data_IF_658545834546
#
_entry.id   IF_658545834546
#
_cell.length_a   1.000
_cell.length_b   1.000
_cell.length_c   1.000
_cell.angle_alpha   90.00
_cell.angle_beta   90.00
_cell.angle_gamma   90.00
#
_symmetry.space_group_name_H-M   'P 1'
#
loop_
_entity.id
_entity.type
_entity.pdbx_description
1 polymer ?
#
# COMPACT_ATOMS: atom_id res chain seq x y z
N UNK A 1 -12.49 20.02 -1.37
CA UNK A 1 -12.21 18.64 -1.02
C UNK A 1 -10.62 18.91 0.14
N UNK A 2 -11.05 18.69 1.64
CA UNK A 2 -9.87 18.31 2.24
C UNK A 2 -9.16 17.50 2.26
N UNK A 3 -7.55 18.09 2.04
CA UNK A 3 -6.26 17.05 2.29
C UNK A 3 -5.35 17.79 2.50
N UNK A 4 -4.41 17.26 3.36
CA UNK A 4 -3.02 17.92 3.95
C UNK A 4 -1.89 17.75 3.24
N UNK A 5 -1.16 18.55 2.47
CA UNK A 5 -0.43 18.48 1.86
C UNK A 5 0.96 18.86 1.93
N UNK A 6 2.29 18.41 2.57
CA UNK A 6 3.47 19.08 2.89
C UNK A 6 4.34 18.56 1.76
N UNK A 7 5.32 19.37 1.42
CA UNK A 7 6.27 18.76 0.11
C UNK A 7 6.32 19.85 -1.17
N UNK A 8 7.14 19.17 -2.24
CA UNK A 8 6.84 19.59 -3.32
C UNK A 8 6.68 18.66 -4.59
N UNK A 9 5.82 19.38 -5.50
CA UNK A 9 5.25 18.56 -7.10
C UNK A 9 4.16 17.56 -6.76
N UNK A 10 3.43 17.77 -5.31
CA UNK A 10 2.61 16.66 -5.34
C UNK A 10 1.18 17.49 -5.60
N UNK A 11 0.49 16.53 -7.23
CA UNK A 11 -0.75 16.82 -7.40
C UNK A 11 -1.86 16.17 -6.76
N UNK A 12 -2.90 16.65 -6.47
CA UNK A 12 -4.09 16.33 -5.97
C UNK A 12 -5.52 16.85 -7.01
N UNK A 13 -5.77 15.38 -7.64
CA UNK A 13 -7.11 15.74 -8.56
C UNK A 13 -8.32 14.82 -8.22
N UNK A 14 -9.51 15.33 -8.75
CA UNK A 14 -10.42 15.11 -7.78
C UNK A 14 -10.69 13.86 -6.13
N UNK A 15 -9.74 14.22 -5.75
CA UNK A 15 -9.90 13.33 -4.23
C UNK A 15 -9.67 14.30 -3.05
N UNK A 16 -10.24 13.73 -1.90
CA UNK A 16 -10.04 13.56 -0.49
C UNK A 16 -9.88 13.21 0.62
N UNK A 17 -9.77 13.87 1.47
CA UNK A 17 -9.19 13.49 2.51
C UNK A 17 -8.12 12.61 2.56
N UNK A 18 -7.27 13.32 1.90
CA UNK A 18 -5.62 12.62 1.97
C UNK A 18 -4.93 13.73 2.76
N UNK A 19 -3.94 12.72 3.20
CA UNK A 19 -2.73 13.35 3.97
C UNK A 19 -1.39 13.03 3.02
N UNK A 20 -0.34 13.87 2.30
CA UNK A 20 0.60 13.50 1.32
C UNK A 20 1.78 14.51 2.41
N UNK A 21 2.66 13.42 2.40
CA UNK A 21 4.33 14.59 3.13
C UNK A 21 4.92 13.26 2.22
N UNK A 22 5.73 14.85 1.16
CA UNK A 22 6.94 14.62 -0.20
C UNK A 22 6.80 14.69 -1.09
N UNK A 23 7.58 14.32 -2.17
CA UNK A 23 7.29 14.53 -3.23
C UNK A 23 7.01 13.92 -4.49
N UNK A 24 6.55 14.68 -5.36
CA UNK A 24 6.03 13.67 -6.97
C UNK A 24 4.71 13.03 -6.50
N UNK A 25 3.54 13.32 -5.53
CA UNK A 25 2.83 12.10 -5.81
C UNK A 25 1.97 12.78 -6.87
N UNK A 26 0.77 12.26 -7.48
CA UNK A 26 -0.06 12.58 -8.12
C UNK A 26 -1.20 11.67 -7.51
N UNK A 27 -2.34 11.90 -7.04
CA UNK A 27 -3.81 11.18 -6.19
C UNK A 27 -4.79 11.38 -6.97
N UNK A 28 -5.03 10.15 -7.07
CA UNK A 28 -6.47 10.82 -7.91
C UNK A 28 -8.00 10.19 -7.04
N UNK A 29 -7.38 9.10 -6.08
CA UNK A 29 -8.38 8.52 -5.10
C UNK A 29 -8.45 9.01 -3.60
N UNK A 30 -9.59 8.95 -2.95
CA UNK A 30 -9.99 9.18 -2.05
C UNK A 30 -8.70 8.71 -0.84
N UNK A 31 -8.87 9.38 0.80
CA UNK A 31 -8.43 8.82 1.76
C UNK A 31 -7.10 7.81 1.16
N UNK A 32 -6.50 8.65 0.98
CA UNK A 32 -4.60 8.04 0.71
C UNK A 32 -3.84 9.02 1.56
N UNK A 33 -3.28 8.05 2.21
CA UNK A 33 -1.85 8.80 3.13
C UNK A 33 -0.78 7.87 2.49
N UNK A 34 -0.30 9.46 1.97
CA UNK A 34 1.49 8.82 1.45
C UNK A 34 2.42 9.51 2.18
N UNK A 35 3.54 8.98 2.52
CA UNK A 35 4.75 9.58 3.45
C UNK A 35 5.71 9.40 2.97
N UNK A 36 6.78 10.33 2.52
CA UNK A 36 7.58 9.48 1.94
C UNK A 36 7.85 10.08 0.21
N UNK A 37 8.84 10.19 -0.28
CA UNK A 37 9.19 11.33 -1.63
C UNK A 37 9.11 9.58 -2.54
N UNK A 38 9.04 10.15 -3.82
CA UNK A 38 8.75 9.08 -4.84
C UNK A 38 10.69 9.44 -5.83
N UNK A 39 11.44 8.50 -6.70
CA UNK A 39 12.69 8.83 -7.21
C UNK A 39 11.87 9.08 -8.86
N UNK A 40 10.46 8.81 -9.15
CA UNK A 40 9.31 9.66 -9.97
C UNK A 40 8.33 9.77 -9.90
N UNK A 41 7.73 10.94 -10.74
CA UNK A 41 6.45 10.99 -10.26
C UNK A 41 5.40 9.70 -10.85
N UNK A 42 4.58 9.19 -9.94
CA UNK A 42 3.88 8.39 -9.66
C UNK A 42 1.97 8.62 -9.48
N UNK A 43 0.93 8.31 -10.36
CA UNK A 43 -0.36 8.25 -9.77
C UNK A 43 -0.77 7.13 -9.18
N UNK A 44 -1.51 7.53 -8.06
CA UNK A 44 -2.24 6.89 -6.92
C UNK A 44 -3.60 7.16 -6.83
N UNK A 45 -4.15 6.15 -7.70
CA UNK A 45 -5.91 5.68 -7.73
C UNK A 45 -6.51 4.87 -7.51
N UNK A 46 -5.78 4.52 -6.45
CA UNK A 46 -6.43 3.39 -5.32
C UNK A 46 -6.92 3.99 -3.64
N UNK A 47 -8.16 3.80 -3.57
CA UNK A 47 -8.45 4.28 -2.50
C UNK A 47 -8.23 3.80 -1.39
N UNK A 48 -8.36 4.52 0.11
CA UNK A 48 -8.34 3.82 1.30
C UNK A 48 -6.27 3.17 1.83
N UNK A 49 -5.73 3.84 0.89
CA UNK A 49 -4.83 3.28 1.14
C UNK A 49 -3.98 3.67 1.93
N UNK A 50 -2.90 3.33 2.41
CA UNK A 50 -1.56 3.87 3.40
C UNK A 50 -0.19 3.30 3.00
N UNK A 51 0.61 4.33 2.67
CA UNK A 51 2.05 4.41 2.35
C UNK A 51 2.75 4.78 2.70
N UNK A 52 3.97 4.53 3.76
CA UNK A 52 5.03 4.92 4.49
C UNK A 52 6.35 4.54 3.84
N UNK A 53 6.96 5.32 3.39
CA UNK A 53 8.49 4.78 2.86
C UNK A 53 8.79 5.73 1.58
N UNK A 54 9.73 5.99 1.15
CA UNK A 54 10.12 6.31 -0.01
C UNK A 54 10.37 5.61 -0.83
N UNK A 55 9.62 5.18 -2.32
CA UNK A 55 8.98 4.56 -3.16
C UNK A 55 8.03 3.63 -3.00
N UNK A 56 7.32 3.64 -1.74
CA UNK A 56 6.62 2.83 -1.13
C UNK A 56 5.14 2.92 -1.94
N UNK A 57 4.07 1.82 -2.19
CA UNK A 57 3.47 2.04 -2.93
C UNK A 57 2.05 0.92 -2.56
N UNK A 58 0.72 1.23 -2.16
CA UNK A 58 -0.51 0.15 -2.14
C UNK A 58 -1.06 0.29 -3.58
N UNK A 59 -0.94 -1.46 -3.75
CA UNK A 59 -1.59 -1.46 -5.48
C UNK A 59 -2.70 -1.85 -5.41
N UNK A 60 -3.53 -1.96 -3.95
CA UNK A 60 -4.78 -2.88 -3.87
C UNK A 60 -5.60 -1.29 -3.02
N UNK A 61 -7.15 -1.41 -2.92
CA UNK A 61 -7.80 -0.57 -2.01
C UNK A 61 -7.69 -1.42 -0.48
N UNK A 62 -7.52 -0.07 0.33
CA UNK A 62 -7.33 -0.43 1.51
C UNK A 62 -6.02 -1.20 1.68
N UNK A 63 -4.92 -1.47 1.22
CA UNK A 63 -3.90 -1.71 1.26
C UNK A 63 -2.70 -1.01 1.75
N UNK A 64 -1.55 -1.49 2.63
CA UNK A 64 -0.83 -0.73 3.53
C UNK A 64 0.58 -1.60 2.76
N UNK A 65 1.51 -0.35 2.44
CA UNK A 65 3.10 -0.66 2.60
C UNK A 65 4.41 -0.12 3.26
N UNK A 66 4.74 -0.47 3.94
CA UNK A 66 5.48 0.22 4.98
C UNK A 66 6.76 -0.26 4.56
N UNK A 67 7.72 0.96 4.00
CA UNK A 67 9.32 0.50 3.85
C UNK A 67 9.45 1.05 2.65
N UNK A 68 10.87 1.32 2.38
CA UNK A 68 11.77 1.92 1.00
C UNK A 68 11.26 0.56 -0.15
N UNK A 69 10.86 0.77 -1.16
CA UNK A 69 10.18 0.10 -1.98
C UNK A 69 9.07 -1.21 -1.43
N UNK A 70 8.86 -1.29 -1.08
CA UNK A 70 7.15 -1.97 -0.39
C UNK A 70 6.42 -1.61 -1.23
N UNK A 71 5.41 -2.80 -1.47
CA UNK A 71 4.41 -2.83 -2.23
C UNK A 71 3.12 -3.73 -1.68
N UNK A 72 2.20 -3.09 -1.37
CA UNK A 72 0.63 -3.78 -1.03
C UNK A 72 0.05 -4.28 -2.40
N UNK A 73 0.20 -5.44 -2.86
CA UNK A 73 -0.32 -6.17 -3.90
C UNK A 73 -1.44 -7.20 -3.86
N UNK A 74 -1.62 -7.68 -2.64
CA UNK A 74 -2.73 -8.98 -1.99
C UNK A 74 -3.86 -8.20 -1.88
N UNK A 75 -4.59 -8.30 -2.50
CA UNK A 75 -6.48 -7.62 -2.20
C UNK A 75 -6.58 -8.58 -1.28
N UNK A 76 -8.01 -8.67 -0.21
CA UNK A 76 -8.72 -9.27 0.22
C UNK A 76 -9.33 -10.47 -0.25
N UNK A 77 -9.73 -11.28 0.41
CA UNK A 77 -10.01 -13.02 -0.12
C UNK A 77 -9.12 -14.27 -0.08
N UNK A 78 -7.20 -13.51 -0.07
CA UNK A 78 -6.40 -14.03 -0.05
C UNK A 78 -6.32 -14.72 0.75
N UNK A 79 -6.07 -16.35 0.15
CA UNK A 79 -5.46 -17.59 1.62
C UNK A 79 -4.04 -17.21 2.21
N UNK A 80 -4.25 -17.17 3.25
CA UNK A 80 -2.59 -17.59 3.84
C UNK A 80 -1.70 -18.56 4.10
N UNK A 81 -0.06 -18.41 4.02
CA UNK A 81 0.11 -19.68 3.81
C UNK A 81 0.48 -20.58 4.94
N UNK A 82 0.01 -21.72 4.63
CA UNK A 82 -0.12 -22.86 5.56
C UNK A 82 1.45 -23.62 5.48
N UNK A 83 1.85 -23.43 6.80
CA UNK A 83 3.58 -24.36 6.93
C UNK A 83 2.81 -25.51 7.13
N UNK A 84 2.04 -25.89 7.46
CA UNK A 84 1.99 -27.41 7.36
C UNK A 84 1.87 -28.24 6.30
N UNK A 85 1.10 -27.39 4.86
CA UNK A 85 0.74 -28.09 3.89
C UNK A 85 1.91 -27.70 2.74
N UNK A 86 2.84 -26.14 3.43
CA UNK A 86 3.68 -25.85 2.11
C UNK A 86 2.80 -25.24 0.56
N UNK A 87 1.51 -24.88 1.11
CA UNK A 87 0.74 -24.05 0.31
C UNK A 87 -0.60 -22.82 0.78
N UNK A 88 -1.21 -22.39 0.29
CA UNK A 88 -2.35 -21.65 0.63
C UNK A 88 -3.34 -22.52 1.42
N UNK A 89 -3.75 -22.03 2.12
CA UNK A 89 -4.44 -22.41 3.13
C UNK A 89 -5.73 -22.75 2.72
N UNK A 90 -6.62 -23.90 3.19
CA UNK A 90 -7.79 -24.45 2.33
C UNK A 90 -9.05 -24.40 3.54
N UNK A 91 -8.57 -23.11 4.98
CA UNK A 91 -9.43 -23.16 5.86
C UNK A 91 -9.87 -21.64 5.37
N UNK A 92 -10.77 -21.53 5.28
CA UNK A 92 -11.53 -20.11 5.01
C UNK A 92 -11.90 -19.32 6.15
N UNK A 93 -11.58 -19.50 7.42
CA UNK A 93 -11.79 -18.76 8.61
C UNK A 93 -10.68 -17.48 8.54
N UNK A 94 -11.01 -16.74 9.17
CA UNK A 94 -10.70 -14.79 8.86
C UNK A 94 -9.33 -14.73 9.20
N UNK A 95 -8.54 -16.21 9.96
CA UNK A 95 -7.79 -16.59 10.68
C UNK A 95 -6.75 -16.66 8.74
N UNK A 96 -6.80 -17.13 8.34
CA UNK A 96 -6.18 -17.72 6.85
C UNK A 96 -6.98 -16.87 5.64
N UNK A 97 -7.82 -16.87 5.44
CA UNK A 97 -8.59 -16.07 4.48
C UNK A 97 -8.97 -14.28 4.95
N UNK A 98 -7.96 -13.27 4.41
CA UNK A 98 -8.01 -12.37 4.58
C UNK A 98 -9.50 -11.64 4.52
N UNK A 99 -10.28 -10.69 5.15
CA UNK A 99 -11.06 -9.80 4.84
C UNK A 99 -10.81 -8.20 4.29
N UNK A 100 -9.39 -8.22 4.53
CA UNK A 100 -9.09 -6.79 3.69
C UNK A 100 -7.56 -6.89 3.63
N UNK A 101 -7.38 -5.97 2.19
CA UNK A 101 -6.07 -6.22 1.88
C UNK A 101 -4.71 -5.74 2.90
N UNK A 102 -3.51 -6.75 2.03
CA UNK A 102 -2.63 -6.65 2.35
C UNK A 102 -1.77 -5.48 3.10
N UNK A 103 -0.88 -5.96 4.75
CA UNK A 103 0.09 -4.64 5.16
C UNK A 103 1.33 -6.01 4.52
N UNK A 104 1.89 -4.85 3.65
CA UNK A 104 3.09 -5.28 2.75
C UNK A 104 4.33 -4.83 3.64
N UNK A 105 5.51 -5.75 3.72
CA UNK A 105 7.06 -4.65 4.57
C UNK A 105 7.61 -4.83 2.98
N UNK A 106 7.76 -5.12 1.99
CA UNK A 106 8.46 -5.75 0.90
C UNK A 106 7.27 -5.74 -0.57
N UNK A 107 8.66 -6.02 -1.44
CA UNK A 107 7.98 -6.61 -2.68
C UNK A 107 8.70 -7.67 -3.56
N UNK A 108 7.71 -8.37 -3.22
CA UNK A 108 8.28 -9.78 -3.91
C UNK A 108 9.09 -9.75 -5.18
N UNK A 109 8.30 -9.11 -5.87
CA UNK A 109 8.42 -9.09 -7.45
C UNK A 109 9.57 -8.13 -7.79
N UNK A 110 10.11 -7.33 -7.05
CA UNK A 110 11.00 -6.64 -6.85
C UNK A 110 12.45 -6.97 -6.01
N UNK A 111 12.16 -8.47 -5.20
CA UNK A 111 13.38 -9.08 -4.26
C UNK A 111 13.30 -8.31 -3.05
N UNK A 112 12.74 -7.09 -2.57
CA UNK A 112 12.65 -6.44 -1.54
C UNK A 112 11.32 -7.33 -0.81
N UNK A 113 12.74 -7.79 0.70
CA UNK A 113 12.02 -8.41 1.36
C UNK A 113 12.65 -7.54 3.38
N UNK A 114 11.59 -8.16 3.90
CA UNK A 114 12.06 -7.78 5.25
C UNK A 114 11.58 -8.96 6.37
N UNK A 115 12.83 -8.80 7.52
CA UNK A 115 12.14 -9.49 8.65
C UNK A 115 11.06 -9.09 9.39
N UNK A 116 10.18 -9.54 9.73
CA UNK A 116 9.37 -8.80 10.74
C UNK A 116 9.72 -9.51 12.14
N UNK A 117 10.19 -8.58 13.41
CA UNK A 117 10.89 -9.29 14.47
C UNK A 117 9.89 -9.24 15.48
#
# INVERSE_FOLDING_TARGET
>A
KLNNVTGYNNTITNASNNIVIGNDHTITADNTIAIGGLSSSETRSVANTTTIGYDAKASVEGGVALGYKSNATVDKGAAGYDISTKAASTDTSSTWKATASAVSVGDVANDVTRQIT
#
